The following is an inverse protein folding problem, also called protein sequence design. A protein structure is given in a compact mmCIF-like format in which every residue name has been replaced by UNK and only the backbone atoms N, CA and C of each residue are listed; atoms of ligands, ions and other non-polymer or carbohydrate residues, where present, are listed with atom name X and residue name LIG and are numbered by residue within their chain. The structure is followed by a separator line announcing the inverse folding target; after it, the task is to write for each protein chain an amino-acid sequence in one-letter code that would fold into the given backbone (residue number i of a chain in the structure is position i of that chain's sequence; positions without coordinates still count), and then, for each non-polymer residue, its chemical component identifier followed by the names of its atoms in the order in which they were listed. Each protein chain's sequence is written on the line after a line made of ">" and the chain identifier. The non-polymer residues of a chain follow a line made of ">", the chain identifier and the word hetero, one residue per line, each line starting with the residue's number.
data_IF_660006531181
#
_entry.id   IF_660006531181
#
_cell.length_a   1.000
_cell.length_b   1.000
_cell.length_c   1.000
_cell.angle_alpha   90.00
_cell.angle_beta   90.00
_cell.angle_gamma   90.00
#
_symmetry.space_group_name_H-M   'P 1'
#
loop_
_entity.id
_entity.type
_entity.pdbx_description
1 polymer ?
#
# COMPACT_ATOMS: atom_id res chain seq x y z
N UNK A 1 12.35 0.50 -24.13
CA UNK A 1 11.16 0.09 -24.45
C UNK A 1 10.53 -0.36 -22.88
N UNK A 2 9.06 -0.11 -22.88
CA UNK A 2 8.78 0.06 -21.41
C UNK A 2 8.09 -1.51 -20.70
N UNK A 3 8.14 -1.70 -19.65
CA UNK A 3 8.11 -2.34 -18.46
C UNK A 3 7.51 -2.11 -17.55
N UNK A 4 6.12 -2.75 -17.40
CA UNK A 4 5.74 -2.27 -15.68
C UNK A 4 6.53 -3.07 -14.65
N UNK A 5 6.17 -2.69 -13.49
CA UNK A 5 7.22 -2.97 -12.50
C UNK A 5 6.21 -2.71 -11.23
N UNK A 6 5.81 -4.07 -10.71
CA UNK A 6 5.08 -4.50 -9.79
C UNK A 6 6.12 -4.98 -8.18
N UNK A 7 5.91 -4.15 -7.05
CA UNK A 7 6.95 -4.50 -6.18
C UNK A 7 6.15 -3.93 -4.65
N UNK A 8 5.26 -4.67 -4.08
CA UNK A 8 4.83 -4.73 -2.63
C UNK A 8 4.21 -6.71 -2.21
N UNK A 9 3.20 -5.98 -1.10
CA UNK A 9 2.80 -7.24 -0.92
C UNK A 9 1.20 -7.57 -1.43
N UNK A 10 1.04 -8.74 -2.14
CA UNK A 10 -0.28 -8.70 -2.37
C UNK A 10 -0.83 -9.89 -1.28
N UNK A 11 -2.04 -8.92 -0.36
CA UNK A 11 -2.99 -10.02 0.17
C UNK A 11 -4.28 -10.94 -0.68
N UNK A 12 -4.82 -12.12 -0.75
CA UNK A 12 -5.52 -12.75 -1.46
C UNK A 12 -6.60 -13.11 -0.45
N UNK A 13 -8.07 -13.49 -0.84
CA UNK A 13 -8.74 -13.87 0.03
C UNK A 13 -9.21 -15.17 -1.26
N UNK A 14 -8.91 -16.13 -0.71
CA UNK A 14 -9.06 -17.43 -1.38
C UNK A 14 -9.40 -18.64 -0.74
N UNK A 15 -10.54 -19.25 -0.75
CA UNK A 15 -11.39 -20.39 -0.13
C UNK A 15 -11.91 -19.59 1.04
N UNK A 16 -11.41 -20.07 2.28
CA UNK A 16 -11.96 -19.75 3.47
C UNK A 16 -10.43 -19.19 4.01
N UNK A 17 -9.36 -18.64 3.18
CA UNK A 17 -8.38 -18.04 3.94
C UNK A 17 -7.57 -17.03 3.71
N UNK A 18 -7.43 -16.34 4.37
CA UNK A 18 -6.40 -14.83 3.86
C UNK A 18 -4.93 -15.18 3.65
N UNK A 19 -4.58 -14.92 2.68
CA UNK A 19 -2.80 -15.77 1.94
C UNK A 19 -2.36 -14.34 1.77
N UNK A 20 -1.12 -14.18 1.67
CA UNK A 20 0.09 -13.21 1.46
C UNK A 20 1.55 -13.79 0.83
N UNK A 21 1.62 -12.72 0.15
CA UNK A 21 2.85 -12.82 -0.88
C UNK A 21 3.82 -11.40 -0.85
N UNK A 22 5.37 -11.48 -0.59
CA UNK A 22 5.79 -10.28 -1.45
C UNK A 22 6.16 -10.71 -2.85
N UNK A 23 6.03 -9.72 -3.30
CA UNK A 23 6.06 -9.80 -5.35
C UNK A 23 6.49 -8.59 -5.36
N UNK A 24 7.98 -9.10 -6.33
CA UNK A 24 8.59 -8.17 -7.06
C UNK A 24 8.47 -8.83 -8.61
N UNK A 25 7.95 -8.39 -9.56
CA UNK A 25 7.93 -8.73 -11.19
C UNK A 25 7.83 -7.77 -11.95
N UNK A 26 8.28 -8.07 -13.05
CA UNK A 26 8.33 -6.88 -14.17
C UNK A 26 7.65 -7.90 -15.46
N UNK A 27 6.68 -7.23 -16.40
CA UNK A 27 6.23 -7.93 -17.55
C UNK A 27 6.34 -6.32 -18.59
N UNK A 28 6.31 -6.74 -19.44
CA UNK A 28 6.47 -5.98 -21.13
C UNK A 28 5.38 -5.06 -21.31
N UNK A 29 5.61 -3.55 -21.04
CA UNK A 29 4.16 -2.97 -21.21
C UNK A 29 4.18 -2.70 -22.55
N UNK A 30 4.90 -3.35 -23.93
CA UNK A 30 4.95 -3.52 -25.26
C UNK A 30 5.31 -4.57 -25.28
N UNK A 31 4.77 -5.78 -25.62
CA UNK A 31 4.56 -6.59 -25.73
C UNK A 31 5.17 -6.64 -27.15
N UNK A 32 6.76 -7.17 -27.69
CA UNK A 32 7.27 -7.55 -28.87
C UNK A 32 7.79 -9.28 -29.22
N UNK A 33 6.95 -9.72 -30.07
CA UNK A 33 7.73 -11.33 -30.29
C UNK A 33 9.27 -11.21 -30.11
N UNK A 34 9.67 -11.68 -29.63
CA UNK A 34 11.48 -11.88 -29.01
C UNK A 34 12.07 -10.71 -28.35
N UNK A 35 10.85 -9.90 -27.56
CA UNK A 35 11.35 -9.23 -26.39
C UNK A 35 11.50 -9.82 -25.34
N UNK A 36 12.37 -10.16 -24.03
CA UNK A 36 12.06 -10.60 -23.10
C UNK A 36 10.92 -10.24 -22.04
N UNK A 37 9.98 -11.15 -22.08
CA UNK A 37 8.64 -11.00 -20.85
C UNK A 37 8.52 -10.47 -20.00
N UNK A 38 10.04 -10.11 -19.32
CA UNK A 38 10.06 -9.60 -18.08
C UNK A 38 11.90 -9.25 -17.94
N UNK A 39 12.26 -7.83 -17.21
CA UNK A 39 13.56 -7.68 -16.65
C UNK A 39 14.39 -8.73 -15.89
N UNK A 40 13.26 -9.62 -15.21
CA UNK A 40 13.98 -10.77 -14.35
C UNK A 40 14.43 -9.62 -13.22
N UNK A 41 15.79 -10.19 -12.73
CA UNK A 41 16.20 -9.14 -11.31
C UNK A 41 17.41 -7.97 -11.63
N UNK A 42 16.99 -7.88 -13.15
CA UNK A 42 17.84 -6.24 -13.65
C UNK A 42 17.04 -5.14 -12.71
N UNK A 43 16.02 -4.73 -11.91
CA UNK A 43 15.48 -3.45 -11.57
C UNK A 43 16.35 -3.63 -10.29
N UNK A 44 16.36 -4.85 -9.53
CA UNK A 44 16.98 -4.83 -8.22
C UNK A 44 18.55 -4.70 -8.20
N UNK A 45 19.16 -5.15 -9.41
CA UNK A 45 20.64 -5.26 -9.73
C UNK A 45 21.10 -4.13 -9.81
N UNK A 46 20.10 -3.26 -11.07
CA UNK A 46 20.69 -1.79 -11.43
C UNK A 46 20.03 -0.51 -10.84
N UNK A 47 21.17 0.37 -11.52
CA UNK A 47 20.50 1.59 -10.85
C UNK A 47 19.44 1.93 -11.79
N UNK A 48 18.10 2.31 -11.17
CA UNK A 48 17.36 3.11 -11.74
C UNK A 48 17.27 4.88 -12.08
N UNK A 49 17.40 5.45 -13.02
CA UNK A 49 17.34 6.94 -13.15
C UNK A 49 15.98 7.52 -13.47
N UNK A 50 14.91 8.36 -13.03
CA UNK A 50 14.11 9.17 -13.32
C UNK A 50 14.48 10.08 -14.92
N UNK A 51 13.19 9.55 -15.64
CA UNK A 51 13.04 10.64 -17.19
C UNK A 51 13.09 11.66 -16.94
N UNK A 52 14.37 12.39 -17.51
CA UNK A 52 14.31 13.80 -17.57
C UNK A 52 13.82 14.02 -19.26
N UNK A 53 13.70 15.76 -19.20
CA UNK A 53 13.36 16.02 -20.44
C UNK A 53 14.23 15.80 -21.49
N UNK A 54 15.74 16.08 -20.72
CA UNK A 54 17.27 15.99 -21.51
C UNK A 54 17.22 14.17 -21.28
N UNK A 55 17.02 12.81 -21.18
CA UNK A 55 17.28 12.22 -21.14
C UNK A 55 17.40 11.88 -22.63
N UNK A 56 18.56 11.26 -23.24
CA UNK A 56 18.42 10.89 -24.61
C UNK A 56 17.85 9.59 -25.44
N UNK A 57 17.40 9.18 -26.42
CA UNK A 57 16.63 8.51 -26.59
C UNK A 57 15.20 8.19 -26.74
N UNK A 58 14.11 7.31 -27.36
CA UNK A 58 12.45 7.58 -27.48
C UNK A 58 11.95 6.48 -26.41
N UNK A 59 11.43 7.07 -26.10
CA UNK A 59 10.36 6.43 -24.60
C UNK A 59 8.93 5.88 -25.11
N UNK A 60 8.37 4.51 -25.62
CA UNK A 60 8.03 4.46 -25.94
C UNK A 60 6.69 4.35 -24.73
N UNK A 61 5.17 4.93 -25.16
CA UNK A 61 4.05 4.13 -24.38
C UNK A 61 4.03 2.75 -24.50
N UNK A 62 3.51 2.32 -22.70
CA UNK A 62 3.36 0.83 -22.44
C UNK A 62 1.85 0.79 -23.59
N UNK A 63 1.70 -0.36 -24.29
CA UNK A 63 0.32 -0.62 -24.87
C UNK A 63 -0.63 -1.53 -23.75
N UNK A 64 0.14 -1.99 -23.11
CA UNK A 64 -0.96 -2.80 -21.68
C UNK A 64 -0.85 -1.67 -20.85
N UNK A 65 -2.07 -0.99 -20.54
CA UNK A 65 -2.62 -0.11 -19.66
C UNK A 65 -1.88 -1.29 -18.32
N UNK A 66 -2.09 -0.16 -17.08
CA UNK A 66 -1.68 -0.53 -15.85
C UNK A 66 -2.80 -0.81 -14.99
N UNK A 67 -3.93 -1.18 -15.33
CA UNK A 67 -5.20 -2.01 -14.44
C UNK A 67 -4.87 -3.64 -15.50
N UNK A 68 -4.73 -3.33 -16.85
CA UNK A 68 -3.96 -4.92 -17.09
C UNK A 68 -3.11 -5.44 -16.67
N UNK A 69 -2.53 -4.34 -16.50
CA UNK A 69 -0.85 -5.43 -16.01
C UNK A 69 -1.30 -5.72 -14.07
N UNK A 70 -2.13 -4.91 -13.61
CA UNK A 70 -2.22 -5.06 -11.88
C UNK A 70 -3.09 -6.82 -12.44
N UNK A 71 -4.31 -6.57 -13.48
CA UNK A 71 -5.37 -7.66 -13.55
C UNK A 71 -4.07 -9.07 -13.42
N UNK A 72 -3.27 -8.66 -14.37
CA UNK A 72 -2.62 -9.81 -14.57
C UNK A 72 -1.46 -10.43 -13.23
N UNK A 73 -1.00 -9.89 -12.52
CA UNK A 73 -0.52 -9.69 -11.20
C UNK A 73 -1.50 -11.10 -10.61
N UNK A 74 -2.46 -10.35 -10.02
CA UNK A 74 -3.94 -10.90 -9.38
C UNK A 74 -4.19 -12.40 -10.08
N UNK A 75 -4.13 -12.54 -11.15
CA UNK A 75 -4.04 -13.92 -11.68
C UNK A 75 -2.95 -14.61 -11.95
N UNK A 76 -1.92 -14.25 -12.47
CA UNK A 76 -0.76 -15.05 -11.67
C UNK A 76 -0.62 -15.90 -10.27
N UNK A 77 -0.79 -14.89 -9.37
CA UNK A 77 -0.88 -15.08 -7.86
C UNK A 77 -1.62 -16.15 -7.47
N UNK A 78 -2.80 -16.07 -8.41
CA UNK A 78 -3.87 -16.82 -8.14
C UNK A 78 -3.82 -18.64 -8.49
N UNK A 79 -2.73 -18.54 -9.45
CA UNK A 79 -2.68 -19.75 -10.48
C UNK A 79 -1.81 -20.67 -9.33
N UNK A 80 -1.21 -20.61 -8.11
CA UNK A 80 -0.16 -21.41 -7.33
C UNK A 80 -0.87 -22.53 -7.11
N UNK A 81 0.10 -23.91 -7.50
CA UNK A 81 -0.24 -25.20 -7.93
C UNK A 81 -1.32 -25.92 -7.03
N UNK A 82 -1.01 -25.57 -5.80
CA UNK A 82 -0.89 -26.18 -4.37
C UNK A 82 -2.61 -25.67 -3.98
N UNK A 83 -3.40 -24.63 -4.45
CA UNK A 83 -4.23 -23.82 -3.78
C UNK A 83 -5.33 -23.68 -5.37
N UNK A 84 -4.84 -24.35 -6.49
CA UNK A 84 -5.66 -23.46 -7.78
C UNK A 84 -6.88 -24.03 -8.22
N UNK A 85 -7.84 -24.63 -7.45
CA UNK A 85 -8.84 -25.25 -7.60
C UNK A 85 -9.93 -24.08 -7.01
N UNK A 86 -9.25 -23.53 -5.50
CA UNK A 86 -9.85 -22.55 -4.88
C UNK A 86 -10.68 -21.60 -5.36
N UNK A 87 -11.78 -21.03 -5.02
CA UNK A 87 -12.48 -19.91 -5.26
C UNK A 87 -11.90 -18.55 -5.24
N UNK A 88 -11.44 -17.69 -5.78
CA UNK A 88 -10.35 -16.30 -5.59
C UNK A 88 -11.79 -15.57 -5.51
N UNK A 89 -11.92 -14.59 -3.80
CA UNK A 89 -12.84 -14.29 -3.64
C UNK A 89 -12.31 -12.92 -3.53
N UNK A 90 -11.15 -12.30 -3.91
CA UNK A 90 -10.96 -11.04 -3.88
C UNK A 90 -9.24 -11.14 -4.08
N UNK A 91 -8.65 -9.90 -4.33
CA UNK A 91 -7.28 -9.69 -3.53
C UNK A 91 -7.00 -7.68 -3.31
N UNK A 92 -6.07 -7.68 -2.74
CA UNK A 92 -5.31 -6.04 -2.83
C UNK A 92 -3.90 -6.13 -2.61
N UNK A 93 -3.59 -5.04 -3.16
CA UNK A 93 -2.08 -4.81 -3.01
C UNK A 93 -1.65 -3.77 -2.08
N UNK A 94 -0.92 -3.89 -1.44
CA UNK A 94 -0.50 -2.98 0.06
C UNK A 94 0.99 -2.67 -0.21
N UNK A 95 1.33 -1.51 0.31
CA UNK A 95 2.88 -0.95 0.82
C UNK A 95 3.22 -1.19 -0.85
N UNK A 96 2.76 -1.57 -1.77
CA UNK A 96 2.80 -1.56 -3.34
C UNK A 96 3.96 -0.60 -3.99
N UNK A 97 4.98 -0.34 -4.92
CA UNK A 97 4.87 0.70 -5.86
C UNK A 97 5.16 -0.03 -7.10
N UNK A 98 4.24 0.59 -7.79
CA UNK A 98 3.79 0.43 -9.61
C UNK A 98 4.91 1.41 -10.02
N UNK A 99 5.98 0.93 -10.97
CA UNK A 99 6.95 2.03 -11.68
C UNK A 99 6.69 1.49 -13.30
N UNK A 100 6.65 2.21 -14.17
CA UNK A 100 7.02 2.15 -15.40
C UNK A 100 8.79 2.10 -15.91
N UNK A 101 9.73 0.98 -16.29
CA UNK A 101 10.68 1.21 -16.21
C UNK A 101 11.01 1.42 -17.81
N UNK A 102 11.80 1.90 -18.33
CA UNK A 102 12.46 2.09 -19.83
C UNK A 102 13.86 1.56 -19.63
N UNK A 103 13.55 0.29 -20.08
CA UNK A 103 14.68 -0.61 -20.83
C UNK A 103 15.75 0.15 -22.04
N UNK A 104 16.87 0.56 -22.09
CA UNK A 104 17.05 0.89 -23.33
C UNK A 104 17.50 -0.63 -24.28
N UNK A 105 17.30 -0.17 -25.76
CA UNK A 105 17.19 -1.03 -26.60
C UNK A 105 17.52 -0.17 -28.17
N UNK A 106 18.72 -0.79 -28.49
CA UNK A 106 19.16 -0.07 -30.17
C UNK A 106 18.76 -0.76 -31.49
N UNK A 107 18.99 0.09 -32.40
CA UNK A 107 19.47 -0.70 -33.44
C UNK A 107 20.71 -0.60 -34.40
N UNK A 108 21.43 -1.96 -34.33
CA UNK A 108 22.63 -2.25 -35.63
C UNK A 108 22.49 -3.02 -36.67
N UNK A 109 22.26 -2.00 -37.58
CA UNK A 109 21.58 -2.28 -39.06
C UNK A 109 19.67 -2.78 -38.74
N UNK A 110 19.35 -4.44 -39.26
CA UNK A 110 18.08 -4.49 -39.08
C UNK A 110 17.71 -5.09 -37.74
N UNK A 111 18.52 -5.22 -37.27
CA UNK A 111 18.33 -6.45 -35.57
C UNK A 111 18.60 -4.94 -34.37
N UNK A 112 17.31 -5.14 -33.69
CA UNK A 112 17.66 -4.99 -32.44
C UNK A 112 18.41 -5.06 -31.27
N UNK A 113 18.89 -4.57 -30.25
CA UNK A 113 20.05 -5.23 -29.54
C UNK A 113 19.61 -4.54 -28.25
N UNK A 114 19.78 -5.46 -26.98
CA UNK A 114 19.36 -5.04 -25.84
C UNK A 114 21.11 -4.37 -25.25
N UNK A 115 20.60 -3.04 -24.77
CA UNK A 115 22.38 -2.11 -24.99
C UNK A 115 22.44 -2.19 -23.48
N UNK A 116 21.87 -3.54 -22.13
CA UNK A 116 22.31 -3.82 -20.96
C UNK A 116 23.21 -4.90 -21.25
N UNK A 117 22.42 -5.84 -22.14
CA UNK A 117 23.31 -7.14 -21.88
C UNK A 117 24.08 -7.20 -23.49
N UNK A 118 24.42 -6.04 -24.26
CA UNK A 118 25.10 -6.67 -25.73
C UNK A 118 24.43 -7.56 -26.37
N UNK A 119 23.60 -7.72 -26.62
CA UNK A 119 22.88 -9.10 -26.78
C UNK A 119 21.92 -8.48 -28.13
N UNK A 120 22.01 -9.61 -29.16
CA UNK A 120 20.74 -9.27 -30.20
C UNK A 120 19.64 -9.87 -30.08
N UNK A 121 18.66 -9.16 -30.23
CA UNK A 121 17.18 -10.10 -30.00
C UNK A 121 16.44 -10.23 -31.51
N UNK A 122 16.01 -11.34 -31.59
CA UNK A 122 15.66 -11.97 -32.78
C UNK A 122 14.16 -12.02 -32.63
N UNK A 123 14.08 -9.86 -33.06
CA UNK A 123 12.22 -9.77 -32.91
C UNK A 123 12.07 -9.48 -34.40
N UNK A 124 10.73 -10.27 -34.22
CA UNK A 124 10.66 -10.64 -35.86
C UNK A 124 9.56 -9.03 -36.26
N UNK A 125 10.08 -8.93 -37.59
CA UNK A 125 9.04 -7.97 -37.96
C UNK A 125 8.66 -5.98 -37.55
N UNK A 126 9.99 -6.13 -36.69
CA UNK A 126 9.90 -4.47 -36.08
C UNK A 126 11.09 -3.93 -36.64
N UNK A 127 10.68 -3.05 -37.25
CA UNK A 127 11.97 -1.66 -37.98
C UNK A 127 11.87 -0.40 -36.82
N UNK A 128 13.19 0.33 -37.47
CA UNK A 128 13.21 1.25 -36.72
C UNK A 128 12.25 2.35 -37.01
N UNK A 129 11.47 2.95 -38.69
CA UNK A 129 10.34 3.28 -38.80
C UNK A 129 8.91 2.85 -37.66
N UNK A 130 8.53 1.60 -38.04
CA UNK A 130 7.54 1.00 -36.83
C UNK A 130 7.23 1.40 -35.79
N UNK A 131 8.75 1.34 -35.26
CA UNK A 131 8.73 1.84 -33.78
C UNK A 131 8.99 3.68 -33.66
N UNK A 132 9.37 4.18 -34.41
CA UNK A 132 9.26 5.66 -34.62
C UNK A 132 8.22 6.10 -34.93
N UNK A 133 7.20 5.56 -35.07
CA UNK A 133 5.94 6.03 -35.44
C UNK A 133 4.76 5.93 -33.93
N UNK A 134 5.41 5.10 -32.75
CA UNK A 134 4.52 5.29 -31.73
C UNK A 134 4.92 6.06 -30.79
N UNK A 135 3.59 6.25 -30.09
CA UNK A 135 3.34 7.45 -28.67
C UNK A 135 4.56 7.39 -27.94
N UNK A 136 5.22 8.69 -27.71
CA UNK A 136 6.47 8.80 -26.65
C UNK A 136 5.35 9.00 -25.35
N UNK A 137 6.06 8.93 -23.82
CA UNK A 137 5.65 9.28 -22.71
C UNK A 137 6.38 10.58 -22.97
N UNK A 138 4.56 10.94 -22.24
CA UNK A 138 5.54 12.70 -22.13
C UNK A 138 6.43 13.32 -20.91
N UNK A 139 7.62 13.82 -21.26
CA UNK A 139 8.61 13.82 -20.47
C UNK A 139 8.67 15.11 -19.34
N UNK A 140 7.82 15.98 -19.23
CA UNK A 140 7.66 17.53 -18.69
C UNK A 140 6.21 16.71 -17.52
N UNK A 141 6.15 15.24 -16.92
CA UNK A 141 4.76 15.16 -15.70
C UNK A 141 5.72 15.08 -14.50
N UNK A 142 6.67 15.29 -14.07
CA UNK A 142 6.93 15.69 -12.87
C UNK A 142 6.81 16.78 -12.05
N UNK A 143 5.86 16.79 -10.99
CA UNK A 143 5.80 17.91 -10.36
C UNK A 143 6.18 17.84 -8.68
N UNK A 144 6.82 19.40 -8.53
CA UNK A 144 7.34 19.28 -7.43
C UNK A 144 6.39 19.84 -6.43
N UNK A 145 6.36 19.57 -4.76
CA UNK A 145 5.74 20.46 -3.81
C UNK A 145 6.40 20.62 -2.72
N UNK A 146 6.93 21.93 -2.63
CA UNK A 146 7.38 22.58 -1.34
C UNK A 146 7.31 21.69 -0.21
N UNK A 147 7.57 21.22 0.54
CA UNK A 147 7.37 19.96 2.15
C UNK A 147 7.31 22.02 3.09
N UNK A 148 6.51 22.32 2.61
CA UNK A 148 6.54 23.54 3.47
C UNK A 148 4.64 23.66 3.89
N UNK A 149 4.69 23.84 5.21
CA UNK A 149 3.10 23.52 5.77
C UNK A 149 2.38 24.97 5.24
N UNK A 150 1.19 24.56 4.61
CA UNK A 150 0.72 25.55 3.96
C UNK A 150 -0.40 26.61 5.14
N UNK A 151 -0.53 26.52 6.40
CA UNK A 151 -1.01 27.27 7.29
C UNK A 151 0.13 28.05 8.33
N UNK A 152 1.77 27.77 8.39
CA UNK A 152 2.64 28.40 9.22
C UNK A 152 3.82 28.52 8.59
N UNK A 153 3.92 27.95 6.78
CA UNK A 153 5.11 28.18 6.10
C UNK A 153 6.41 27.58 6.85
N UNK A 154 6.23 26.71 8.06
CA UNK A 154 7.29 25.41 8.57
C UNK A 154 7.46 24.26 7.13
N UNK A 155 8.98 23.93 7.42
CA UNK A 155 9.17 22.74 7.00
C UNK A 155 8.35 21.50 7.36
N UNK A 156 7.59 20.81 6.72
CA UNK A 156 6.74 19.48 7.10
C UNK A 156 8.19 18.20 7.58
N UNK A 157 7.41 17.62 8.49
CA UNK A 157 8.46 16.46 8.41
C UNK A 157 7.86 15.32 7.58
N UNK A 158 9.20 14.85 6.55
CA UNK A 158 8.64 14.07 5.46
C UNK A 158 10.22 12.52 5.54
N UNK A 159 9.60 11.60 4.84
CA UNK A 159 10.45 11.09 4.59
C UNK A 159 10.46 10.68 3.27
N UNK A 160 11.58 10.03 2.66
CA UNK A 160 11.37 9.50 1.08
C UNK A 160 10.57 9.03 0.58
N UNK A 161 9.61 7.77 1.65
CA UNK A 161 8.36 7.04 1.54
C UNK A 161 7.44 7.88 2.07
N UNK A 162 7.09 9.15 2.98
CA UNK A 162 6.34 9.34 3.42
C UNK A 162 4.76 9.79 1.98
N UNK A 163 3.80 9.20 2.08
CA UNK A 163 2.49 9.48 1.97
C UNK A 163 1.79 10.71 2.79
N UNK A 164 2.30 10.82 4.14
CA UNK A 164 1.50 11.90 4.77
C UNK A 164 2.61 12.88 5.68
N UNK A 165 2.34 13.90 5.78
CA UNK A 165 3.55 14.90 6.03
C UNK A 165 3.50 15.39 7.04
N UNK A 166 3.50 15.78 8.35
CA UNK A 166 3.60 16.14 9.44
C UNK A 166 4.02 17.77 9.74
N UNK A 167 3.25 18.51 10.45
CA UNK A 167 3.89 19.94 11.18
C UNK A 167 3.56 19.57 12.15
N UNK A 168 4.50 19.57 13.26
CA UNK A 168 5.09 19.84 14.52
C UNK A 168 4.62 20.85 15.18
N UNK A 169 4.98 22.36 14.04
CA UNK A 169 4.19 23.33 14.51
C UNK A 169 3.13 23.80 14.96
N UNK A 170 2.62 23.10 13.67
CA UNK A 170 0.39 23.25 13.76
C UNK A 170 -0.35 22.17 14.28
N UNK A 171 0.98 20.80 14.66
CA UNK A 171 -0.54 19.72 15.21
C UNK A 171 -0.56 19.38 14.28
N UNK A 172 -0.55 19.15 12.48
CA UNK A 172 -1.50 18.71 11.56
C UNK A 172 -0.62 18.27 10.97
N UNK A 173 -1.75 16.91 9.87
CA UNK A 173 -1.34 16.54 8.94
C UNK A 173 -1.50 16.79 7.26
N UNK A 174 -0.53 16.44 6.71
CA UNK A 174 -1.06 16.82 5.09
C UNK A 174 -0.59 15.71 4.18
N UNK A 175 -1.82 15.75 3.08
CA UNK A 175 -1.51 14.58 2.11
C UNK A 175 -1.41 15.57 0.88
N UNK A 176 -0.46 15.26 -0.50
CA UNK A 176 -0.04 15.78 -1.34
C UNK A 176 -1.13 15.14 -2.33
N UNK A 177 -2.21 16.25 -2.57
CA UNK A 177 -3.13 16.32 -3.71
C UNK A 177 -2.71 16.79 -4.94
N UNK A 178 -3.88 16.89 -5.94
CA UNK A 178 -3.71 17.28 -7.50
C UNK A 178 -3.27 18.75 -7.42
N UNK A 179 -3.54 19.44 -6.82
CA UNK A 179 -2.78 20.88 -6.69
C UNK A 179 -2.15 21.47 -5.82
N UNK A 180 -1.79 20.84 -4.56
CA UNK A 180 -1.06 21.28 -3.71
C UNK A 180 -1.27 19.96 -2.63
N UNK A 181 -0.80 20.67 -0.77
CA UNK A 181 -1.39 19.54 -0.14
C UNK A 181 -3.33 19.91 0.49
N UNK A 182 -3.31 18.87 0.53
CA UNK A 182 -4.89 18.40 1.40
C UNK A 182 -4.55 17.86 2.83
N UNK A 183 -5.33 18.74 3.54
CA UNK A 183 -5.53 18.28 5.19
C UNK A 183 -5.88 17.61 5.46
N UNK A 184 -5.36 16.25 6.38
CA UNK A 184 -6.07 14.57 6.72
C UNK A 184 -5.84 15.45 8.55
N UNK A 185 -7.14 14.36 8.50
CA UNK A 185 -7.78 14.82 9.98
C UNK A 185 -6.96 13.86 10.72
N UNK A 186 -6.61 14.25 11.77
CA UNK A 186 -5.58 13.88 12.78
C UNK A 186 -6.08 13.33 14.55
N UNK A 187 -5.92 12.19 14.98
CA UNK A 187 -6.38 12.40 16.78
C UNK A 187 -5.26 11.32 17.68
N UNK A 188 -5.24 11.56 18.27
CA UNK A 188 -4.28 10.91 19.96
C UNK A 188 -4.32 9.93 20.52
N UNK A 189 -4.36 8.85 20.74
CA UNK A 189 -4.32 7.77 22.22
C UNK A 189 -3.74 7.69 23.18
N UNK A 190 -4.63 8.25 23.78
CA UNK A 190 -3.70 8.65 25.43
C UNK A 190 -3.02 7.76 25.62
N UNK A 191 -2.00 8.00 26.60
CA UNK A 191 -0.82 7.60 26.94
C UNK A 191 -0.87 7.64 28.32
N UNK A 192 -1.03 6.40 29.20
CA UNK A 192 -1.10 6.60 30.77
C UNK A 192 0.55 6.48 31.16
N UNK A 193 2.05 6.26 29.83
CA UNK A 193 2.54 6.14 30.31
C UNK A 193 3.61 7.16 29.49
N UNK A 194 5.10 7.63 29.69
CA UNK A 194 5.67 8.57 28.66
C UNK A 194 6.20 7.37 27.58
N UNK A 195 5.06 7.72 26.33
CA UNK A 195 5.38 7.79 25.04
C UNK A 195 7.00 7.64 24.01
N UNK A 196 7.23 6.34 23.90
CA UNK A 196 9.03 6.83 23.43
C UNK A 196 8.74 6.78 21.74
N UNK A 197 7.45 5.86 21.63
CA UNK A 197 7.46 6.50 19.86
C UNK A 197 5.99 6.31 19.79
N UNK A 198 5.59 6.94 18.67
CA UNK A 198 4.43 7.15 18.18
C UNK A 198 4.19 6.55 16.63
N UNK A 199 3.17 5.72 17.12
CA UNK A 199 3.00 4.56 16.01
C UNK A 199 1.77 5.22 14.65
N UNK A 200 1.98 5.77 13.72
CA UNK A 200 0.74 6.61 12.91
C UNK A 200 -0.18 5.22 12.35
N UNK A 201 -1.21 5.30 12.65
CA UNK A 201 -2.55 4.11 12.25
C UNK A 201 -3.76 5.16 11.81
N UNK A 202 -4.11 4.49 9.95
CA UNK A 202 -5.45 4.45 9.64
C UNK A 202 -6.42 4.48 10.24
N UNK A 203 -7.59 5.46 11.25
CA UNK A 203 -8.29 5.25 11.87
C UNK A 203 -9.55 5.42 10.48
N UNK A 204 -10.98 4.00 10.25
CA UNK A 204 -11.63 4.08 8.85
C UNK A 204 -12.38 4.15 9.56
N UNK A 205 -14.22 4.77 9.57
CA UNK A 205 -15.33 4.61 9.27
C UNK A 205 -15.61 4.74 7.89
N UNK A 206 -15.88 2.92 7.82
CA UNK A 206 -16.48 2.95 6.26
C UNK A 206 -17.84 2.14 6.53
N UNK A 207 -18.47 2.18 5.16
CA UNK A 207 -19.90 1.20 5.04
C UNK A 207 -19.55 0.37 3.56
N UNK A 208 -20.33 -1.08 4.05
CA UNK A 208 -20.14 -2.06 3.45
C UNK A 208 -21.74 -1.86 2.63
N UNK A 209 -21.17 -1.91 1.42
CA UNK A 209 -22.43 -2.44 0.42
C UNK A 209 -22.93 -3.99 0.84
N UNK A 210 -24.04 -4.27 1.28
CA UNK A 210 -24.58 -5.36 2.00
C UNK A 210 -24.44 -5.91 3.02
N UNK A 211 -23.27 -4.93 3.70
CA UNK A 211 -23.26 -5.71 5.44
C UNK A 211 -23.53 -4.78 6.17
N UNK A 212 -24.21 -4.55 7.23
CA UNK A 212 -24.48 -3.70 8.57
C UNK A 212 -22.99 -3.81 9.66
N UNK A 213 -22.09 -2.85 9.45
CA UNK A 213 -20.97 -2.65 10.41
C UNK A 213 -21.04 -1.48 10.69
N UNK A 214 -22.03 -0.82 11.06
CA UNK A 214 -22.17 0.68 11.50
C UNK A 214 -21.68 0.86 13.08
N UNK A 215 -21.66 -0.24 14.12
CA UNK A 215 -21.50 -0.40 15.56
C UNK A 215 -19.92 -1.35 16.09
N UNK A 216 -19.96 -1.31 16.79
CA UNK A 216 -19.45 -2.61 17.51
C UNK A 216 -19.56 -3.51 17.58
N UNK A 217 -20.58 -3.76 18.39
CA UNK A 217 -21.92 -4.50 18.43
C UNK A 217 -22.15 -5.19 16.56
N UNK A 218 -22.77 -4.52 15.85
CA UNK A 218 -22.88 -4.95 14.66
C UNK A 218 -21.17 -5.99 13.80
N UNK A 219 -20.52 -5.65 14.42
CA UNK A 219 -19.03 -5.92 13.76
C UNK A 219 -19.25 -7.35 14.63
N UNK A 220 -19.21 -7.63 15.76
CA UNK A 220 -18.85 -8.99 16.94
C UNK A 220 -19.96 -9.70 16.59
N UNK A 221 -21.53 -9.22 15.86
CA UNK A 221 -22.05 -9.86 15.66
C UNK A 221 -21.70 -10.75 14.32
N UNK A 222 -21.37 -10.25 13.16
CA UNK A 222 -20.66 -10.35 11.78
C UNK A 222 -19.88 -11.45 11.59
N UNK A 223 -18.51 -11.08 12.67
CA UNK A 223 -17.65 -11.95 12.06
C UNK A 223 -17.48 -12.83 13.22
N UNK A 224 -18.33 -13.12 13.99
CA UNK A 224 -18.51 -14.48 15.56
C UNK A 224 -17.77 -14.17 16.62
N UNK A 225 -16.82 -13.37 16.78
CA UNK A 225 -16.20 -13.38 18.28
C UNK A 225 -16.63 -13.41 18.92
N UNK A 226 -15.48 -14.08 20.24
CA UNK A 226 -15.84 -14.59 21.21
C UNK A 226 -16.49 -13.06 22.00
N UNK A 227 -16.24 -11.89 21.80
CA UNK A 227 -16.78 -10.69 22.87
C UNK A 227 -17.84 -10.31 23.26
N UNK A 228 -18.66 -10.44 24.41
CA UNK A 228 -19.84 -9.77 25.18
C UNK A 228 -19.92 -8.21 24.83
N UNK A 229 -20.17 -7.50 24.11
CA UNK A 229 -21.02 -6.41 24.06
C UNK A 229 -21.24 -5.82 25.21
N UNK A 230 -20.45 -5.01 26.03
CA UNK A 230 -20.94 -4.01 27.02
C UNK A 230 -22.36 -3.06 26.78
N UNK A 231 -23.16 -3.29 27.22
CA UNK A 231 -23.93 -2.18 26.62
C UNK A 231 -23.51 -0.88 26.20
N UNK A 232 -22.38 -0.26 27.31
CA UNK A 232 -22.19 0.80 26.50
C UNK A 232 -21.83 1.15 25.16
N UNK A 233 -21.16 -0.15 24.72
CA UNK A 233 -20.42 -0.37 23.17
C UNK A 233 -21.51 -0.86 22.12
N UNK A 234 -22.79 -1.03 22.40
CA UNK A 234 -23.91 -1.46 21.49
C UNK A 234 -23.46 0.21 20.18
N UNK A 235 -23.98 1.09 20.40
CA UNK A 235 -24.12 2.41 19.46
C UNK A 235 -22.71 3.06 19.16
N UNK A 236 -21.37 2.24 19.84
CA UNK A 236 -20.08 2.56 19.76
C UNK A 236 -20.13 2.56 18.47
N UNK A 237 -19.48 3.66 17.13
CA UNK A 237 -19.08 3.04 15.55
C UNK A 237 -18.21 2.68 15.90
N UNK A 238 -17.84 1.74 14.66
CA UNK A 238 -17.03 0.67 14.68
C UNK A 238 -16.17 1.61 13.13
N UNK A 239 -14.52 1.28 13.80
CA UNK A 239 -13.89 2.04 12.69
C UNK A 239 -12.86 0.49 12.52
N UNK A 240 -11.94 0.66 11.45
CA UNK A 240 -11.48 -0.12 10.96
C UNK A 240 -10.08 0.36 11.65
N UNK A 241 -8.72 -0.04 11.76
CA UNK A 241 -7.32 0.21 12.11
C UNK A 241 -6.65 -0.52 11.14
N UNK A 242 -5.83 0.43 10.36
CA UNK A 242 -4.97 0.15 9.82
C UNK A 242 -3.45 0.90 10.04
N UNK A 243 -2.49 -0.08 10.18
CA UNK A 243 -1.30 0.63 10.17
C UNK A 243 -0.67 1.77 9.17
N UNK A 244 -0.37 2.97 9.53
CA UNK A 244 -0.42 3.70 8.24
C UNK A 244 1.21 3.84 8.14
N UNK A 245 2.29 2.85 7.75
CA UNK A 245 3.56 2.23 7.63
C UNK A 245 3.56 0.61 7.72
N UNK A 246 4.91 0.41 6.51
CA UNK A 246 5.14 -0.72 6.09
C UNK A 246 5.10 -1.60 7.01
N UNK A 247 4.72 -2.98 7.24
CA UNK A 247 5.46 -4.05 8.03
C UNK A 247 5.22 -5.31 7.02
N UNK A 248 5.80 -6.31 7.67
CA UNK A 248 5.95 -7.59 6.95
C UNK A 248 4.47 -8.10 7.47
N UNK A 249 4.34 -8.51 5.77
CA UNK A 249 2.46 -8.77 5.44
C UNK A 249 1.66 -9.97 6.88
N UNK A 250 2.46 -11.03 7.53
CA UNK A 250 1.60 -11.34 8.56
C UNK A 250 1.66 -10.63 9.37
N UNK A 251 2.64 -10.22 10.07
CA UNK A 251 2.73 -9.12 11.34
C UNK A 251 2.06 -7.94 10.61
N UNK A 252 1.68 -7.17 9.51
CA UNK A 252 1.15 -6.16 9.25
C UNK A 252 -0.67 -6.48 9.51
N UNK A 253 -1.63 -7.27 8.83
CA UNK A 253 -2.54 -7.85 9.65
C UNK A 253 -2.57 -8.51 10.84
N UNK A 254 -1.45 -9.27 11.50
CA UNK A 254 -1.91 -9.25 13.14
C UNK A 254 -2.09 -7.81 14.27
N UNK A 255 -1.14 -6.95 13.55
CA UNK A 255 -1.33 -5.33 14.34
C UNK A 255 -2.67 -4.64 13.79
N UNK A 256 -3.15 -4.85 12.30
CA UNK A 256 -4.07 -4.34 11.89
C UNK A 256 -5.61 -5.00 12.87
N UNK A 257 -5.72 -6.37 12.75
CA UNK A 257 -6.34 -6.91 13.98
C UNK A 257 -6.50 -6.69 15.17
N UNK A 258 -5.40 -6.66 15.80
CA UNK A 258 -5.69 -6.08 17.15
C UNK A 258 -6.09 -5.15 17.63
N UNK A 259 -5.74 -3.94 16.15
CA UNK A 259 -5.75 -2.65 17.16
C UNK A 259 -7.41 -2.43 16.64
N UNK A 260 -7.79 -2.72 15.27
CA UNK A 260 -9.46 -3.13 15.25
C UNK A 260 -10.45 -4.07 15.93
N UNK A 261 -9.72 -4.80 16.88
CA UNK A 261 -10.41 -5.58 17.81
C UNK A 261 -10.88 -4.72 18.95
N UNK A 262 -9.16 -4.12 19.60
CA UNK A 262 -9.29 -2.82 21.00
C UNK A 262 -10.18 -2.13 20.51
N UNK A 263 -10.48 -1.52 19.71
CA UNK A 263 -11.17 0.00 19.12
C UNK A 263 -10.66 1.16 19.76
N UNK A 264 -9.14 1.37 20.38
CA UNK A 264 -8.76 2.52 21.17
C UNK A 264 -9.61 3.36 21.12
N UNK A 265 -9.65 4.23 22.60
CA UNK A 265 -9.97 5.78 22.41
C UNK A 265 -8.78 6.59 22.35
N UNK A 266 -9.43 7.42 21.62
CA UNK A 266 -8.26 8.64 20.69
C UNK A 266 -9.53 10.35 21.12
N UNK A 267 -8.42 11.12 21.64
CA UNK A 267 -8.44 12.25 21.50
C UNK A 267 -8.37 13.15 20.28
N UNK A 268 -9.31 13.77 19.93
CA UNK A 268 -9.88 14.41 18.32
C UNK A 268 -8.77 15.65 19.13
N UNK A 269 -7.96 16.90 18.34
CA UNK A 269 -7.15 17.85 19.08
C UNK A 269 -5.74 17.82 19.48
N UNK A 270 -5.47 16.23 20.50
CA UNK A 270 -4.55 16.31 20.71
C UNK A 270 -3.00 15.95 19.59
N UNK A 271 -2.43 16.36 20.26
CA UNK A 271 -0.76 15.87 19.96
C UNK A 271 0.37 15.09 21.00
N UNK A 272 1.12 14.30 20.27
CA UNK A 272 2.00 13.84 21.32
C UNK A 272 2.82 15.10 22.00
N UNK A 273 3.22 15.45 23.01
CA UNK A 273 3.64 16.18 23.69
C UNK A 273 5.40 15.95 23.52
N UNK A 274 5.71 14.32 23.44
CA UNK A 274 7.56 14.01 23.84
C UNK A 274 7.09 12.62 22.67
N UNK A 275 8.21 12.12 22.58
CA UNK A 275 8.48 10.81 21.82
C UNK A 275 8.68 10.78 20.44
N UNK A 276 9.30 10.10 19.65
CA UNK A 276 9.80 10.07 18.27
C UNK A 276 8.21 9.70 17.54
N UNK A 277 7.56 10.50 16.77
CA UNK A 277 6.95 10.06 15.69
C UNK A 277 7.14 9.20 14.54
N UNK A 278 6.33 8.19 13.86
CA UNK A 278 7.10 7.13 12.84
C UNK A 278 6.41 7.30 11.95
N UNK A 279 6.95 7.50 10.72
CA UNK A 279 6.27 8.41 9.38
C UNK A 279 5.09 7.54 8.85
N UNK A 280 4.44 8.09 8.46
CA UNK A 280 2.81 7.92 7.82
C UNK A 280 3.32 7.53 6.07
N UNK A 281 4.07 6.21 5.97
CA UNK A 281 4.30 5.51 4.71
C UNK A 281 3.43 4.73 4.14
N UNK A 282 2.31 4.70 4.22
CA UNK A 282 1.32 3.90 3.25
C UNK A 282 0.21 4.69 3.55
N UNK A 283 0.01 4.94 2.13
CA UNK A 283 -1.62 5.54 1.27
C UNK A 283 -2.40 5.32 2.00
N UNK A 284 -3.88 6.12 2.39
CA UNK A 284 -5.23 6.01 2.57
C UNK A 284 -6.07 4.99 1.78
N UNK A 285 -5.42 5.08 0.56
CA UNK A 285 -5.83 3.98 -0.80
C UNK A 285 -5.76 2.87 -0.25
N UNK A 286 -4.50 2.37 0.16
CA UNK A 286 -4.17 0.98 0.13
C UNK A 286 -4.42 0.72 1.28
N UNK A 287 -4.50 1.29 2.56
CA UNK A 287 -4.81 1.09 3.53
C UNK A 287 -6.82 0.96 4.10
N UNK A 288 -7.14 1.55 2.63
CA UNK A 288 -9.04 1.11 2.12
C UNK A 288 -8.95 -0.39 1.64
N UNK A 289 -8.51 -0.58 0.21
CA UNK A 289 -7.67 -1.85 -0.39
C UNK A 289 -7.96 -2.86 0.79
N UNK A 290 -6.94 -2.60 2.14
CA UNK A 290 -7.36 -3.76 3.11
C UNK A 290 -8.35 -4.07 3.47
N UNK A 291 -9.16 -3.25 3.68
CA UNK A 291 -10.34 -3.61 4.44
C UNK A 291 -10.93 -4.73 4.29
N UNK A 292 -11.33 -5.07 2.79
CA UNK A 292 -12.15 -6.46 2.94
C UNK A 292 -11.28 -7.40 2.97
N UNK A 293 -9.39 -7.61 3.47
CA UNK A 293 -9.01 -8.80 3.56
C UNK A 293 -8.57 -8.71 5.13
N UNK A 294 -8.92 -7.69 6.17
CA UNK A 294 -8.71 -7.47 7.09
C UNK A 294 -10.20 -8.09 8.09
N UNK A 295 -11.03 -7.50 7.11
CA UNK A 295 -12.75 -7.84 7.32
C UNK A 295 -12.63 -9.32 7.35
N UNK A 296 -12.11 -10.13 6.47
CA UNK A 296 -12.14 -11.68 6.25
C UNK A 296 -11.00 -12.36 7.28
N UNK A 297 -9.64 -12.09 7.33
CA UNK A 297 -9.11 -12.17 8.36
C UNK A 297 -9.26 -12.41 10.41
N UNK A 298 -10.39 -11.43 10.16
CA UNK A 298 -10.98 -10.80 11.52
C UNK A 298 -12.00 -11.98 12.17
N UNK A 299 -12.88 -12.92 10.69
CA UNK A 299 -13.84 -13.44 11.08
C UNK A 299 -13.19 -14.91 11.41
N UNK A 300 -13.71 -15.43 12.57
CA UNK A 300 -13.74 -17.24 12.90
C UNK A 300 -14.69 -17.73 11.71
N UNK A 301 -16.10 -17.12 11.64
CA UNK A 301 -16.81 -17.64 11.15
C UNK A 301 -16.52 -17.56 9.40
N UNK A 302 -15.41 -17.65 9.00
CA UNK A 302 -15.15 -17.44 7.49
C UNK A 302 -15.79 -18.34 6.51
N UNK A 303 -16.45 -19.18 6.44
CA UNK A 303 -16.98 -20.29 5.42
C UNK A 303 -18.21 -19.55 5.27
N UNK A 304 -19.27 -18.37 6.65
CA UNK A 304 -20.19 -17.63 6.43
C UNK A 304 -19.82 -16.24 5.98
N UNK A 305 -18.79 -15.68 6.05
CA UNK A 305 -18.55 -14.72 5.93
C UNK A 305 -18.00 -14.27 4.39
N UNK A 306 -16.93 -14.79 3.91
CA UNK A 306 -16.73 -14.71 2.74
C UNK A 306 -17.56 -14.55 1.56
N UNK A 307 -18.45 -15.58 1.21
CA UNK A 307 -19.44 -15.20 0.20
C UNK A 307 -20.01 -13.94 0.46
N UNK A 308 -20.54 -13.82 1.65
CA UNK A 308 -21.31 -12.21 1.76
C UNK A 308 -20.33 -11.01 1.15
N UNK A 309 -18.96 -11.32 0.96
CA UNK A 309 -18.07 -10.36 0.83
C UNK A 309 -17.43 -10.29 -0.83
N UNK A 310 -18.27 -11.03 -1.46
CA UNK A 310 -17.85 -10.58 -2.96
C UNK A 310 -17.98 -9.79 -3.85
N UNK A 311 -19.09 -8.58 -2.96
CA UNK A 311 -18.83 -7.38 -3.68
C UNK A 311 -18.77 -5.94 -2.55
N UNK A 312 -18.51 -6.92 -1.20
CA UNK A 312 -18.09 -5.66 -0.62
C UNK A 312 -16.70 -4.70 -0.26
N UNK A 313 -17.59 -3.75 -1.26
CA UNK A 313 -16.15 -2.21 -1.48
C UNK A 313 -16.67 -1.38 -0.61
N UNK A 314 -15.32 -0.98 0.19
CA UNK A 314 -15.95 -0.10 1.28
C UNK A 314 -16.48 1.71 0.50
N UNK A 315 -17.77 2.00 0.82
CA UNK A 315 -17.91 3.27 0.60
C UNK A 315 -18.56 4.07 1.76
N UNK A 316 -18.78 5.54 1.32
CA UNK A 316 -18.59 6.33 2.50
C UNK A 316 -16.87 6.29 3.50
N UNK A 317 -16.49 7.63 3.71
CA UNK A 317 -15.21 7.71 4.54
C UNK A 317 -14.95 8.52 5.24
N UNK A 318 -15.15 8.54 6.61
CA UNK A 318 -14.35 9.27 7.61
C UNK A 318 -12.97 8.60 7.56
N UNK A 319 -12.05 9.49 7.76
CA UNK A 319 -10.32 8.65 7.98
C UNK A 319 -9.78 9.81 8.12
N UNK A 320 -8.62 9.59 9.21
CA UNK A 320 -7.92 9.93 10.21
C UNK A 320 -6.76 9.31 10.14
N UNK A 321 -5.98 9.80 10.55
CA UNK A 321 -4.39 9.47 10.94
C UNK A 321 -4.57 9.73 12.34
N UNK A 322 -3.99 8.63 13.34
CA UNK A 322 -3.97 7.94 14.82
C UNK A 322 -2.50 8.07 15.33
N UNK A 323 -2.30 9.21 16.20
CA UNK A 323 -1.17 8.62 16.50
C UNK A 323 -1.01 7.57 17.88
N UNK A 324 -0.71 6.65 17.95
CA UNK A 324 -0.50 5.35 18.74
C UNK A 324 0.24 5.32 19.63
N UNK A 325 0.78 5.47 21.15
CA UNK A 325 1.60 5.55 21.68
C UNK A 325 2.53 4.12 22.13
N UNK A 326 3.72 4.17 21.99
CA UNK A 326 4.49 2.82 22.27
C UNK A 326 5.93 3.13 23.32
N UNK A 327 6.06 2.05 23.92
CA UNK A 327 7.17 1.96 25.21
C UNK A 327 8.18 1.15 24.24
N UNK A 328 9.26 1.76 23.60
CA UNK A 328 10.63 1.65 23.33
C UNK A 328 11.56 0.46 23.89
N UNK A 329 11.77 -0.93 23.98
CA UNK A 329 12.95 -1.39 24.46
C UNK A 329 13.66 -2.02 23.25
N UNK A 330 14.97 -2.64 24.03
CA UNK A 330 15.90 -3.18 22.92
C UNK A 330 15.99 -4.19 21.48
N UNK A 331 14.76 -4.39 21.55
CA UNK A 331 14.24 -5.28 20.51
C UNK A 331 13.15 -5.33 20.05
N UNK A 332 12.28 -4.68 20.89
CA UNK A 332 10.77 -4.55 20.32
C UNK A 332 9.94 -3.67 21.50
N UNK A 333 9.25 -2.81 20.40
CA UNK A 333 8.45 -1.82 21.58
C UNK A 333 6.71 -2.55 21.50
N UNK A 334 6.39 -1.77 22.24
CA UNK A 334 5.22 -2.53 23.19
C UNK A 334 3.89 -1.56 23.34
N UNK A 335 3.15 -2.02 22.45
CA UNK A 335 1.65 -1.21 23.06
C UNK A 335 1.11 -1.38 24.52
N UNK A 336 1.22 -0.18 25.41
CA UNK A 336 1.44 -0.35 26.98
C UNK A 336 -0.20 -1.24 27.30
N UNK A 337 -1.28 -0.72 26.59
CA UNK A 337 -2.55 -1.09 27.31
C UNK A 337 -2.81 -2.38 26.09
N UNK A 338 -2.65 -2.89 25.63
CA UNK A 338 -3.36 -4.11 24.63
C UNK A 338 -1.92 -4.98 24.56
N UNK A 339 -0.83 -4.97 25.36
CA UNK A 339 0.74 -5.36 25.69
C UNK A 339 1.14 -6.32 24.38
N UNK A 340 0.54 -5.95 23.19
CA UNK A 340 1.74 -6.85 21.66
C UNK A 340 2.53 -5.81 21.83
N UNK A 341 3.24 -6.57 20.97
CA UNK A 341 4.44 -6.27 20.99
C UNK A 341 5.12 -6.47 19.42
N UNK A 342 5.46 -5.48 18.74
CA UNK A 342 6.59 -5.37 17.19
C UNK A 342 8.20 -5.21 17.34
N UNK A 343 8.43 -6.39 16.79
CA UNK A 343 10.20 -5.99 17.16
C UNK A 343 10.23 -5.44 16.30
N UNK A 344 11.82 -4.19 16.62
CA UNK A 344 11.95 -2.79 16.16
C UNK A 344 12.58 -2.91 14.86
N UNK A 345 12.79 -4.35 14.71
CA UNK A 345 13.71 -4.81 13.04
C UNK A 345 12.26 -4.70 11.96
N UNK A 346 11.30 -4.79 12.80
CA UNK A 346 10.40 -4.96 11.46
C UNK A 346 9.77 -3.59 10.79
N UNK A 347 9.79 -2.69 11.34
CA UNK A 347 9.84 -0.88 11.08
C UNK A 347 10.55 -0.70 10.09
N UNK A 348 12.06 -1.00 10.21
CA UNK A 348 13.28 -0.68 9.41
C UNK A 348 12.68 -1.77 7.97
N UNK A 349 12.48 -3.31 8.14
CA UNK A 349 12.18 -4.33 6.94
C UNK A 349 11.15 -4.02 6.45
N UNK A 350 10.12 -3.50 7.18
CA UNK A 350 8.83 -3.19 6.44
C UNK A 350 8.81 -1.66 5.60
N UNK A 351 10.04 -0.58 5.50
CA UNK A 351 10.40 0.43 4.37
C UNK A 351 11.10 -0.61 3.31
N UNK A 352 11.53 -1.69 3.56
CA UNK A 352 12.29 -2.05 2.70
C UNK A 352 11.34 -3.05 1.64
N UNK A 353 10.00 -3.21 1.97
CA UNK A 353 9.08 -3.68 1.35
C UNK A 353 9.02 -3.07 -0.27
#
# INVERSE_FOLDING_TARGET
>A
MPYWRFRGVSYLRKGFQVLHRVVDTSVAGYPLKGLPYSLGLRPQAMRLRFLASDTPGRFIMPSLDLQAFLGRIGHGLSATPLRAELPLHGHAFIGETVTLIHTPFFFNGDGLWDALMDRFLPVDGVSLESLSSLQEVPRDTLRFLAALCPECGRDLEAHKDSAVLLCTSCQCAWEPGTGGFERVQTGVVESEEEAHLWLPFWRMEVEFEGLSLNSVADFIRFTGLPRIPLYSVETAPFAFWVPAFKLHPHLFLRVSRQMTVAQLAEHEEDWPVSGEIHPCCLPPGEALECLPILLADLSPAREAVFPRMKHAAPVGRKRRVVLVPFLRKPLEIIQPRLGFSIPVSALRFGRSL
#
